data_IF_598237919497
#
_entry.id   IF_598237919497
#
_cell.length_a   1.000
_cell.length_b   1.000
_cell.length_c   1.000
_cell.angle_alpha   90.00
_cell.angle_beta   90.00
_cell.angle_gamma   90.00
#
_symmetry.space_group_name_H-M   'P 1'
#
loop_
_entity.id
_entity.type
_entity.pdbx_description
1 polymer ?
#
# COMPACT_ATOMS: atom_id res chain seq x y z
N UNK A 1 -18.66 -7.41 6.35
CA UNK A 1 -18.28 -7.86 7.99
C UNK A 1 -17.38 -7.11 7.99
N UNK A 2 -17.77 -6.20 9.23
CA UNK A 2 -16.57 -5.03 9.62
C UNK A 2 -16.04 -6.07 10.88
N UNK A 3 -15.10 -6.14 10.73
CA UNK A 3 -14.10 -6.55 12.27
C UNK A 3 -13.86 -5.09 13.51
N UNK A 4 -14.19 -5.42 14.55
CA UNK A 4 -14.01 -4.61 15.37
C UNK A 4 -12.88 -3.82 15.69
N UNK A 5 -12.52 -2.93 15.48
CA UNK A 5 -10.92 -2.17 15.15
C UNK A 5 -10.83 -1.00 16.52
N UNK A 6 -10.37 -1.08 17.60
CA UNK A 6 -10.41 -0.59 18.92
C UNK A 6 -10.63 0.79 18.27
N UNK A 7 -10.35 1.71 17.58
CA UNK A 7 -10.45 2.80 16.99
C UNK A 7 -10.75 3.04 15.14
N UNK A 8 -12.06 3.24 15.42
CA UNK A 8 -12.36 3.57 13.92
C UNK A 8 -11.75 4.88 13.52
N UNK A 9 -11.02 4.82 13.10
CA UNK A 9 -10.06 5.72 12.22
C UNK A 9 -9.81 5.07 10.58
N UNK A 10 -9.88 5.83 9.95
CA UNK A 10 -9.71 5.57 8.37
C UNK A 10 -8.30 5.41 7.78
N UNK A 11 -8.09 4.29 7.51
CA UNK A 11 -7.47 3.92 7.00
C UNK A 11 -7.01 3.50 5.14
N UNK A 12 -5.81 4.17 4.77
CA UNK A 12 -5.88 3.43 3.23
C UNK A 12 -4.16 3.14 2.89
N UNK A 13 -4.03 2.10 2.73
CA UNK A 13 -2.63 1.71 2.02
C UNK A 13 -2.49 1.65 0.63
N UNK A 14 -1.18 2.24 0.22
CA UNK A 14 -0.82 2.29 -1.15
C UNK A 14 0.73 1.74 -1.39
N UNK A 15 0.96 1.18 -2.12
CA UNK A 15 2.31 0.59 -3.19
C UNK A 15 3.19 1.41 -2.86
N UNK A 16 4.37 1.01 -2.18
CA UNK A 16 5.62 1.77 -1.80
C UNK A 16 6.87 1.24 -2.69
N UNK A 17 6.53 -0.05 -2.96
CA UNK A 17 7.78 -0.84 -3.77
C UNK A 17 7.80 -1.97 -3.71
N UNK A 18 9.51 -2.77 -3.54
CA UNK A 18 9.08 -4.19 -4.01
C UNK A 18 10.38 -4.67 -3.04
N UNK A 19 10.38 -5.37 -2.11
CA UNK A 19 11.72 -5.70 -1.43
C UNK A 19 12.97 -6.58 -2.57
N UNK A 20 14.10 -5.89 -1.71
CA UNK A 20 15.16 -5.89 -2.48
C UNK A 20 16.19 -7.16 -1.72
N UNK A 21 16.97 -7.81 -2.30
CA UNK A 21 18.46 -8.80 -2.12
C UNK A 21 19.26 -7.85 -0.72
N UNK A 22 18.40 -6.89 0.08
CA UNK A 22 19.31 -5.99 0.94
C UNK A 22 18.68 -6.59 2.19
N UNK A 23 17.78 -7.28 2.28
CA UNK A 23 16.36 -7.22 3.03
C UNK A 23 17.00 -9.13 3.86
N UNK A 24 17.42 -8.68 4.93
CA UNK A 24 17.34 -10.32 5.13
C UNK A 24 15.82 -11.17 5.49
N UNK A 25 15.75 -12.02 4.87
CA UNK A 25 14.45 -12.70 5.44
C UNK A 25 13.37 -12.44 4.32
N UNK A 26 13.60 -11.68 3.53
CA UNK A 26 12.59 -11.18 2.15
C UNK A 26 12.71 -12.11 1.13
N UNK A 27 11.49 -12.42 0.62
CA UNK A 27 11.33 -12.90 -0.88
C UNK A 27 11.17 -11.65 -2.19
N UNK A 28 12.71 -11.38 -2.17
CA UNK A 28 12.76 -10.31 -3.06
C UNK A 28 12.08 -10.08 -4.43
N UNK A 29 11.54 -9.06 -5.02
CA UNK A 29 10.61 -8.51 -5.84
C UNK A 29 9.06 -8.92 -5.06
N UNK A 30 8.93 -9.22 -3.66
CA UNK A 30 7.25 -9.23 -2.65
C UNK A 30 7.05 -7.80 -3.04
N UNK A 31 5.76 -7.34 -3.37
CA UNK A 31 5.52 -5.78 -3.32
C UNK A 31 5.30 -5.56 -1.55
N UNK A 32 5.31 -4.58 -1.27
CA UNK A 32 5.10 -3.94 0.12
C UNK A 32 4.38 -2.33 -0.02
N UNK A 33 3.80 -1.97 0.84
CA UNK A 33 3.01 -1.13 0.86
C UNK A 33 3.43 0.08 1.92
N UNK A 34 3.19 1.17 1.96
CA UNK A 34 2.61 2.30 2.65
C UNK A 34 1.00 2.33 3.46
N UNK A 35 1.29 2.72 4.83
CA UNK A 35 -0.44 2.82 5.11
C UNK A 35 -0.42 4.82 5.74
N UNK A 36 -1.77 5.28 5.49
CA UNK A 36 -2.14 6.83 5.73
C UNK A 36 -3.04 6.36 6.58
N UNK A 37 -2.50 6.47 8.19
CA UNK A 37 -4.17 6.82 9.19
C UNK A 37 -4.58 7.88 9.40
N UNK A 38 -5.64 8.20 9.30
CA UNK A 38 -6.08 9.45 9.78
C UNK A 38 -7.48 9.81 10.89
N UNK A 39 -7.53 10.78 11.20
CA UNK A 39 -8.57 11.12 12.30
C UNK A 39 -10.13 10.59 11.62
N UNK A 40 -11.09 10.60 11.89
CA UNK A 40 -12.75 9.92 12.10
C UNK A 40 -12.99 11.08 10.82
N UNK A 41 -13.57 10.42 9.72
CA UNK A 41 -14.21 11.26 8.25
C UNK A 41 -13.22 11.97 7.50
N UNK A 42 -11.91 11.74 7.80
CA UNK A 42 -10.69 12.47 6.91
C UNK A 42 -10.37 11.58 6.00
N UNK A 43 -11.22 10.91 5.01
CA UNK A 43 -11.42 9.55 3.77
C UNK A 43 -11.11 11.00 2.34
N UNK A 44 -11.49 12.03 2.17
CA UNK A 44 -10.83 12.99 1.53
C UNK A 44 -9.54 13.42 1.64
N UNK A 45 -9.32 13.64 2.53
CA UNK A 45 -7.93 14.18 2.77
C UNK A 45 -6.87 12.67 2.69
N UNK A 46 -7.07 11.59 3.05
CA UNK A 46 -6.52 10.88 2.95
C UNK A 46 -6.51 9.95 1.40
N UNK A 47 -7.65 9.97 0.51
CA UNK A 47 -7.37 10.12 -0.90
C UNK A 47 -6.56 10.83 -1.58
N UNK A 48 -6.67 11.66 -0.89
CA UNK A 48 -5.74 12.96 -2.02
C UNK A 48 -4.14 13.07 -1.30
N UNK A 49 -4.28 12.70 -0.80
CA UNK A 49 -2.69 11.82 0.11
C UNK A 49 -2.15 10.75 -0.52
N UNK A 50 -2.89 9.49 -0.53
CA UNK A 50 -2.69 8.28 -0.85
C UNK A 50 -2.33 8.59 -3.18
N UNK A 51 -3.17 9.22 -3.31
CA UNK A 51 -3.60 9.77 -5.20
C UNK A 51 -2.03 10.36 -5.37
N UNK A 52 -1.96 11.22 -4.64
CA UNK A 52 -0.69 12.31 -4.80
C UNK A 52 0.50 11.17 -4.65
N UNK A 53 0.54 10.53 -4.18
CA UNK A 53 1.96 9.54 -3.75
C UNK A 53 1.86 8.35 -4.74
N UNK A 54 0.65 7.96 -4.87
CA UNK A 54 0.74 6.87 -6.57
C UNK A 54 1.15 7.84 -7.23
N UNK A 55 0.56 9.00 -8.31
CA UNK A 55 1.14 9.35 -9.38
C UNK A 55 2.45 9.86 -8.84
N UNK A 56 3.25 10.48 -7.66
CA UNK A 56 4.46 11.17 -7.25
C UNK A 56 5.36 9.89 -7.65
N UNK A 57 5.34 8.93 -7.72
CA UNK A 57 6.32 7.35 -6.80
C UNK A 57 5.66 6.48 -8.30
N UNK A 58 4.45 6.30 -8.89
CA UNK A 58 4.78 5.17 -10.03
C UNK A 58 5.27 3.98 -9.87
N UNK A 59 5.11 3.82 -8.26
CA UNK A 59 6.12 2.14 -7.99
C UNK A 59 5.68 1.32 -8.49
N UNK A 60 4.30 1.43 -8.51
CA UNK A 60 3.45 -0.10 -9.15
C UNK A 60 3.68 -0.94 -10.53
N UNK A 61 4.28 -2.00 -10.22
CA UNK A 61 4.06 -2.66 -11.16
C UNK A 61 3.18 -3.79 -11.72
N UNK A 62 3.00 -4.32 -12.99
CA UNK A 62 2.73 -5.95 -13.47
C UNK A 62 3.14 -6.57 -12.40
N UNK A 63 2.12 -7.62 -12.01
CA UNK A 63 2.52 -8.95 -11.98
C UNK A 63 2.84 -9.55 -13.29
N UNK A 64 3.90 -10.16 -13.14
CA UNK A 64 4.22 -11.42 -14.26
C UNK A 64 3.47 -12.48 -13.60
N UNK A 65 2.55 -13.10 -14.83
CA UNK A 65 1.17 -14.15 -14.34
C UNK A 65 2.29 -15.41 -14.03
N UNK A 66 1.79 -15.93 -12.84
CA UNK A 66 2.91 -17.32 -12.72
C UNK A 66 2.48 -18.35 -13.34
N UNK A 67 1.76 -18.24 -14.60
CA UNK A 67 1.30 -19.12 -15.85
C UNK A 67 1.77 -18.97 -17.09
N UNK A 68 2.59 -17.91 -17.00
CA UNK A 68 3.23 -17.24 -18.76
C UNK A 68 3.59 -18.75 -19.34
N UNK A 69 3.49 -18.92 -20.45
CA UNK A 69 3.74 -20.13 -21.45
C UNK A 69 4.95 -20.22 -21.51
#
# INVERSE_FOLDING_TARGET
MIALHHQILPVISVPLGYLTNETEGNTVGQPYGIAFCGRAWSENILLTLAHAFEEGTSVRQRVESLHAP
#
